data_IF_909241400949
#
_entry.id   IF_909241400949
#
_cell.length_a   1.000
_cell.length_b   1.000
_cell.length_c   1.000
_cell.angle_alpha   90.00
_cell.angle_beta   90.00
_cell.angle_gamma   90.00
#
_symmetry.space_group_name_H-M   'P 1'
#
loop_
_entity.id
_entity.type
_entity.pdbx_description
1 polymer ?
#
# COMPACT_ATOMS: atom_id res chain seq x y z
N UNK A 1 -14.55 -8.75 -12.29
CA UNK A 1 -14.40 -7.47 -11.13
C UNK A 1 -13.03 -7.07 -10.63
N UNK A 2 -12.33 -7.62 -10.11
CA UNK A 2 -10.92 -8.32 -10.02
C UNK A 2 -10.26 -7.08 -11.16
N UNK A 3 -10.03 -7.61 -12.39
CA UNK A 3 -9.47 -6.98 -13.52
C UNK A 3 -9.90 -5.20 -13.91
N UNK A 4 -10.94 -5.48 -13.43
CA UNK A 4 -11.50 -4.28 -13.53
C UNK A 4 -11.08 -2.78 -12.33
N UNK A 5 -11.23 -3.48 -11.28
CA UNK A 5 -10.34 -2.37 -10.34
C UNK A 5 -9.46 -2.47 -9.91
N UNK A 6 -8.46 -3.17 -10.78
CA UNK A 6 -6.68 -3.32 -11.15
C UNK A 6 -6.76 -2.49 -12.36
N UNK A 7 -7.36 -2.21 -13.16
CA UNK A 7 -7.31 -1.34 -14.07
C UNK A 7 -7.59 0.13 -13.95
N UNK A 8 -8.77 0.91 -13.23
CA UNK A 8 -9.11 1.42 -12.88
C UNK A 8 -8.23 1.96 -11.44
N UNK A 9 -7.57 1.23 -10.67
CA UNK A 9 -6.69 1.91 -9.81
C UNK A 9 -5.51 2.33 -10.61
N UNK A 10 -5.30 1.37 -12.08
CA UNK A 10 -3.77 2.39 -12.51
C UNK A 10 -4.34 3.47 -13.73
N UNK A 11 -5.48 3.64 -13.81
CA UNK A 11 -5.95 4.72 -14.39
C UNK A 11 -5.75 5.86 -13.69
N UNK A 12 -6.27 5.99 -12.27
CA UNK A 12 -5.95 6.80 -10.96
C UNK A 12 -4.79 7.10 -10.64
N UNK A 13 -3.81 5.57 -11.11
CA UNK A 13 -2.54 6.67 -10.88
C UNK A 13 -2.14 7.30 -11.36
N UNK A 14 -2.15 7.13 -12.85
CA UNK A 14 -1.76 8.15 -13.97
C UNK A 14 -2.37 9.14 -13.95
N UNK A 15 -3.68 9.21 -13.84
CA UNK A 15 -4.57 10.46 -14.16
C UNK A 15 -4.22 11.92 -12.82
N UNK A 16 -4.01 10.95 -11.36
CA UNK A 16 -3.96 11.95 -10.26
C UNK A 16 -2.84 12.50 -10.25
N UNK A 17 -1.59 12.20 -10.93
CA UNK A 17 0.12 12.77 -11.44
C UNK A 17 0.59 12.81 -9.80
N UNK A 18 0.40 11.91 -8.69
CA UNK A 18 0.62 12.03 -7.20
C UNK A 18 2.36 11.76 -7.74
N UNK A 19 2.47 10.39 -8.37
CA UNK A 19 3.55 9.43 -8.53
C UNK A 19 4.46 10.52 -8.71
N UNK A 20 4.18 11.22 -10.03
CA UNK A 20 4.94 12.45 -10.94
C UNK A 20 5.25 13.55 -9.88
N UNK A 21 4.61 14.28 -9.26
CA UNK A 21 5.10 15.45 -7.88
C UNK A 21 6.26 14.47 -7.57
N UNK A 22 6.31 13.57 -6.81
CA UNK A 22 7.77 12.94 -6.58
C UNK A 22 8.54 12.48 -7.08
N UNK A 23 8.74 11.98 -8.27
CA UNK A 23 9.67 11.74 -9.58
C UNK A 23 10.32 13.63 -9.36
N UNK A 24 9.48 14.53 -9.69
CA UNK A 24 10.13 16.06 -10.04
C UNK A 24 10.98 16.40 -8.76
N UNK A 25 10.43 15.93 -7.70
CA UNK A 25 11.16 16.02 -6.55
C UNK A 25 12.56 15.57 -6.32
N UNK A 26 12.95 14.60 -7.42
CA UNK A 26 14.50 13.64 -7.36
C UNK A 26 14.06 12.32 -6.23
N UNK A 27 13.26 12.13 -6.23
CA UNK A 27 12.75 10.89 -5.62
C UNK A 27 12.10 9.49 -6.07
N UNK A 28 13.24 8.14 -5.99
CA UNK A 28 12.47 7.23 -7.04
C UNK A 28 11.33 6.36 -6.08
N UNK A 29 10.34 6.32 -7.32
CA UNK A 29 9.29 6.26 -6.67
C UNK A 29 8.66 4.56 -7.11
N UNK A 30 7.64 3.56 -6.07
CA UNK A 30 7.90 2.99 -6.72
C UNK A 30 6.90 1.98 -6.02
N UNK A 31 5.50 1.57 -6.85
CA UNK A 31 4.44 1.06 -6.92
C UNK A 31 4.65 -0.18 -5.82
N UNK A 32 3.82 -0.35 -4.55
CA UNK A 32 4.01 -1.53 -3.91
C UNK A 32 2.36 -2.02 -3.64
N UNK A 33 2.31 -3.39 -2.22
CA UNK A 33 1.15 -3.17 -1.66
C UNK A 33 -0.07 -4.07 -3.17
N UNK A 34 -1.34 -4.03 -2.93
CA UNK A 34 -2.05 -4.81 -3.02
C UNK A 34 -2.02 -4.92 -4.76
N UNK A 35 -1.93 -3.35 -5.57
CA UNK A 35 -1.85 -3.16 -6.65
C UNK A 35 -0.59 -3.85 -7.65
N UNK A 36 0.48 -3.21 -6.54
CA UNK A 36 1.85 -4.36 -7.82
C UNK A 36 1.52 -5.64 -7.92
N UNK A 37 1.14 -6.29 -6.91
CA UNK A 37 0.91 -8.18 -6.57
C UNK A 37 -0.65 -8.84 -7.30
N UNK A 38 -1.45 -7.64 -8.04
CA UNK A 38 -2.72 -8.19 -8.60
C UNK A 38 -3.50 -8.63 -7.52
N UNK A 39 -3.49 -8.23 -6.45
CA UNK A 39 -4.07 -8.20 -5.44
C UNK A 39 -5.46 -7.47 -4.60
N UNK A 40 -4.78 -6.40 -5.66
CA UNK A 40 -6.30 -5.42 -5.00
C UNK A 40 -7.65 -5.80 -5.41
N UNK A 41 -8.71 -6.23 -4.76
CA UNK A 41 -9.69 -6.89 -5.01
C UNK A 41 -11.19 -5.45 -4.83
N UNK A 42 -11.46 -4.77 -3.85
CA UNK A 42 -12.16 -4.02 -3.65
C UNK A 42 -12.05 -2.64 -3.15
N UNK A 43 -11.17 -2.36 -2.72
CA UNK A 43 -10.56 -1.35 -1.91
C UNK A 43 -10.05 -0.43 -3.09
N UNK A 44 -10.37 0.91 -2.98
CA UNK A 44 -9.45 1.99 -3.33
C UNK A 44 -8.16 2.93 -3.03
N UNK A 45 -7.32 1.82 -2.60
CA UNK A 45 -6.37 2.08 -2.04
C UNK A 45 -5.48 1.91 -3.09
N UNK A 46 -4.14 2.98 -3.05
CA UNK A 46 -2.53 2.79 -3.82
C UNK A 46 -1.80 3.07 -3.07
N UNK A 47 -0.89 1.75 -3.19
CA UNK A 47 0.33 2.18 -2.40
C UNK A 47 1.50 2.46 -3.17
N UNK A 48 2.35 3.66 -2.61
CA UNK A 48 3.24 3.83 -3.17
C UNK A 48 4.82 4.39 -2.20
N UNK A 49 5.94 3.09 -2.23
CA UNK A 49 6.84 4.01 -1.65
C UNK A 49 7.78 4.85 -2.57
N UNK A 50 8.08 5.88 -1.74
CA UNK A 50 9.17 6.50 -2.24
C UNK A 50 10.84 7.09 -1.96
N UNK A 51 11.44 7.44 -2.53
CA UNK A 51 12.73 6.99 -1.60
C UNK A 51 13.60 8.14 -2.18
N UNK A 52 14.40 8.84 -1.29
CA UNK A 52 15.46 9.67 -1.39
C UNK A 52 16.48 10.20 -0.02
N UNK A 53 17.63 10.68 -0.84
CA UNK A 53 18.55 10.45 0.51
C UNK A 53 18.37 12.10 1.30
N UNK A 54 18.45 12.07 2.89
CA UNK A 54 18.36 13.09 3.40
C UNK A 54 17.58 13.39 3.84
N UNK A 55 16.66 12.78 4.19
CA UNK A 55 14.60 13.08 4.30
C UNK A 55 14.86 14.31 5.51
N UNK A 56 14.70 14.71 5.29
CA UNK A 56 13.69 15.85 6.44
C UNK A 56 12.01 16.24 6.29
N UNK A 57 11.92 16.99 7.65
CA UNK A 57 10.14 17.53 7.75
C UNK A 57 10.26 18.41 6.75
N UNK A 58 10.90 19.40 6.26
CA UNK A 58 10.79 20.60 5.58
C UNK A 58 11.00 20.06 3.82
N UNK A 59 11.98 19.53 3.51
CA UNK A 59 11.86 18.66 2.08
C UNK A 59 10.59 18.16 1.46
N UNK A 60 10.21 17.14 2.54
CA UNK A 60 8.74 15.96 2.44
C UNK A 60 7.44 16.95 2.33
N UNK A 61 7.42 17.81 3.38
CA UNK A 61 6.20 19.08 3.52
C UNK A 61 6.32 19.66 2.35
N UNK A 62 7.38 19.97 1.83
CA UNK A 62 7.20 20.86 0.36
C UNK A 62 6.58 19.81 -0.90
N UNK A 63 7.13 18.69 -0.64
CA UNK A 63 6.75 17.90 -1.53
C UNK A 63 5.28 17.82 -1.57
N UNK A 64 4.45 17.68 -0.21
CA UNK A 64 3.22 18.05 0.10
C UNK A 64 2.30 18.90 -0.86
N UNK A 65 3.14 19.71 0.19
CA UNK A 65 2.32 21.06 -0.51
C UNK A 65 2.21 21.02 -2.15
N UNK A 66 3.14 20.50 -2.68
CA UNK A 66 2.94 20.44 -4.05
C UNK A 66 1.87 19.37 -5.04
N UNK A 67 1.72 18.14 -3.68
CA UNK A 67 0.42 17.43 -3.93
C UNK A 67 -0.78 18.03 -4.00
N UNK A 68 -0.75 18.80 -2.90
CA UNK A 68 -1.75 19.55 -2.46
C UNK A 68 -2.67 20.45 -3.42
N UNK A 69 -1.75 21.08 -4.34
CA UNK A 69 -2.26 21.39 -5.36
C UNK A 69 -2.56 21.02 -6.02
N UNK A 70 -2.88 19.57 -6.71
CA UNK A 70 -3.49 18.33 -7.73
C UNK A 70 -4.51 18.72 -7.54
N UNK A 71 -5.43 19.05 -8.68
CA UNK A 71 -6.73 18.87 -9.25
C UNK A 71 -7.20 17.45 -8.97
N UNK A 72 -8.02 17.05 -8.00
CA UNK A 72 -8.70 16.38 -7.15
C UNK A 72 -8.28 15.97 -5.76
N UNK A 73 -7.08 16.50 -5.51
CA UNK A 73 -6.61 16.01 -4.17
C UNK A 73 -7.40 16.78 -3.15
N UNK A 74 -8.07 15.98 -1.94
CA UNK A 74 -8.73 16.87 -1.00
C UNK A 74 -8.87 16.65 -0.07
N UNK A 75 -7.92 15.39 0.46
CA UNK A 75 -7.14 15.91 1.88
C UNK A 75 -5.87 15.08 1.74
N UNK A 76 -5.00 15.45 2.58
CA UNK A 76 -3.41 15.46 3.10
C UNK A 76 -3.15 15.16 4.56
N UNK A 77 -3.40 14.05 5.16
CA UNK A 77 -2.73 13.78 6.17
C UNK A 77 -1.48 13.16 6.77
N UNK A 78 -0.52 13.46 7.58
CA UNK A 78 0.98 12.79 7.58
C UNK A 78 1.12 12.54 8.78
N UNK A 79 2.14 11.43 8.90
CA UNK A 79 2.34 10.32 10.61
C UNK A 79 3.64 10.62 10.19
N UNK A 80 4.86 11.53 11.10
CA UNK A 80 5.89 11.44 11.12
C UNK A 80 6.86 10.57 11.97
N UNK A 81 7.18 9.48 11.51
CA UNK A 81 8.22 8.89 11.98
C UNK A 81 9.62 8.74 11.45
N UNK A 82 10.03 10.17 11.45
CA UNK A 82 11.14 10.29 10.99
C UNK A 82 12.15 10.47 12.64
N UNK A 83 11.52 10.35 13.61
CA UNK A 83 12.15 9.91 14.70
C UNK A 83 11.71 8.33 15.71
N UNK A 84 11.68 7.57 14.72
CA UNK A 84 11.08 6.21 14.81
C UNK A 84 12.53 5.12 14.20
N UNK A 85 12.81 4.09 14.48
CA UNK A 85 13.64 3.56 13.97
C UNK A 85 13.85 3.31 12.63
N UNK A 86 11.96 3.46 12.05
CA UNK A 86 11.51 3.09 10.26
C UNK A 86 12.48 4.25 10.06
N UNK A 87 12.11 5.44 10.26
CA UNK A 87 13.00 6.89 9.73
C UNK A 87 12.56 7.29 8.66
N UNK A 88 11.50 7.29 9.05
CA UNK A 88 9.93 7.34 7.21
C UNK A 88 9.06 8.34 7.44
N UNK A 89 8.57 8.79 6.80
CA UNK A 89 7.31 9.95 6.49
C UNK A 89 6.11 8.84 5.68
N UNK A 90 5.19 9.36 6.21
CA UNK A 90 4.04 8.65 6.13
C UNK A 90 3.39 9.31 5.79
N UNK A 91 2.50 9.21 4.60
CA UNK A 91 1.41 10.51 3.71
C UNK A 91 -0.15 9.77 3.11
N UNK A 92 -1.15 9.98 3.76
CA UNK A 92 -2.22 9.43 3.12
C UNK A 92 -3.13 10.74 2.84
N UNK A 93 -2.84 10.36 1.21
CA UNK A 93 -3.90 11.28 0.71
C UNK A 93 -5.35 10.85 0.42
N UNK A 94 -6.09 11.32 0.02
CA UNK A 94 -7.77 11.40 -0.75
C UNK A 94 -7.27 12.06 -1.63
N UNK A 95 -7.74 11.76 -3.15
CA UNK A 95 -8.03 11.69 -4.50
C UNK A 95 -9.63 11.83 -5.13
N UNK A 96 -9.92 12.52 -5.28
CA UNK A 96 -11.52 12.73 -5.86
C UNK A 96 -11.51 12.30 -7.87
N UNK A 97 -11.68 11.60 -7.62
CA UNK A 97 -11.84 11.12 -9.71
C UNK A 97 -12.67 12.16 -9.92
N UNK A 98 -13.15 12.53 -11.40
CA UNK A 98 -14.30 13.46 -12.15
C UNK A 98 -15.70 12.70 -11.96
N UNK A 99 -15.58 11.60 -11.62
CA UNK A 99 -16.60 10.42 -11.75
C UNK A 99 -17.02 10.13 -9.93
N UNK A 100 -16.48 11.21 -9.24
CA UNK A 100 -16.81 11.69 -7.66
C UNK A 100 -16.77 10.05 -6.81
N UNK A 101 -15.93 9.32 -7.29
CA UNK A 101 -15.23 8.66 -6.70
C UNK A 101 -13.50 8.61 -5.47
N UNK A 102 -13.74 8.63 -4.25
CA UNK A 102 -12.80 8.65 -3.77
C UNK A 102 -11.56 7.49 -3.74
N UNK A 103 -10.24 7.67 -3.86
CA UNK A 103 -9.47 7.04 -3.53
C UNK A 103 -8.08 7.22 -2.69
N UNK A 104 -7.32 6.58 -1.57
CA UNK A 104 -6.88 6.74 -1.43
C UNK A 104 -5.22 6.76 -1.51
N UNK A 105 -4.47 7.25 -1.90
CA UNK A 105 -2.43 7.16 -1.95
C UNK A 105 -2.10 6.65 -0.31
N UNK A 106 -1.43 5.67 0.25
CA UNK A 106 -0.77 5.33 1.33
C UNK A 106 0.52 5.54 0.38
N UNK A 107 1.60 6.68 0.91
CA UNK A 107 2.80 6.55 0.63
C UNK A 107 3.77 6.86 1.47
N UNK A 108 4.40 6.08 1.72
CA UNK A 108 5.85 6.12 2.54
C UNK A 108 6.79 6.31 2.25
N UNK A 109 7.45 8.16 2.91
CA UNK A 109 8.69 8.12 2.17
C UNK A 109 10.08 7.49 3.40
N UNK A 110 10.86 6.67 2.76
CA UNK A 110 12.11 6.19 3.05
C UNK A 110 13.22 6.61 3.05
N UNK A 111 14.15 6.94 3.71
CA UNK A 111 15.82 7.09 3.55
C UNK A 111 16.26 6.27 2.45
N UNK A 112 16.73 6.31 1.54
CA UNK A 112 17.16 6.00 0.72
C UNK A 112 18.73 5.17 0.94
N UNK A 113 19.13 3.65 0.83
CA UNK A 113 20.11 2.88 1.62
C UNK A 113 19.82 2.55 3.01
N UNK A 114 18.57 2.99 3.58
CA UNK A 114 18.43 2.54 5.01
C UNK A 114 17.84 0.43 4.57
N UNK A 115 17.84 -0.13 5.96
CA UNK A 115 17.24 -1.27 5.69
C UNK A 115 15.93 -2.08 4.81
N UNK A 116 14.60 -0.55 4.90
CA UNK A 116 14.12 -0.83 4.70
C UNK A 116 13.36 -0.50 3.14
N UNK A 117 14.98 0.32 2.42
CA UNK A 117 14.82 0.21 0.85
C UNK A 117 14.96 -0.59 0.36
N UNK A 118 13.73 -0.72 -0.97
CA UNK A 118 13.15 -1.95 -1.62
C UNK A 118 12.65 -2.92 -0.65
N UNK A 119 12.49 -3.02 0.49
CA UNK A 119 12.07 -4.50 1.50
C UNK A 119 10.38 -4.48 1.13
N UNK A 120 9.69 -3.67 1.02
CA UNK A 120 8.47 -3.93 0.30
C UNK A 120 8.26 -4.43 -1.20
N UNK A 121 9.07 -4.05 -2.03
CA UNK A 121 9.13 -4.51 -3.35
C UNK A 121 9.52 -5.89 -3.61
N UNK A 122 10.77 -6.16 -2.51
CA UNK A 122 11.03 -7.76 -2.38
C UNK A 122 10.22 -8.53 -2.18
N UNK A 123 9.26 -7.97 -0.73
CA UNK A 123 8.15 -8.75 -0.53
C UNK A 123 7.15 -8.75 -1.46
N UNK A 124 6.55 -8.42 -2.14
CA UNK A 124 5.57 -8.37 -2.92
C UNK A 124 6.02 -9.37 -4.09
N UNK A 125 7.18 -8.65 -4.92
CA UNK A 125 8.22 -10.04 -5.46
C UNK A 125 7.80 -11.06 -5.40
N UNK A 126 8.43 -11.63 -3.94
CA UNK A 126 8.58 -13.23 -3.45
C UNK A 126 7.09 -13.49 -3.66
N UNK A 127 6.06 -12.75 -2.74
CA UNK A 127 4.96 -12.90 -2.63
C UNK A 127 4.27 -13.99 -4.13
N UNK A 128 4.41 -12.98 -5.03
CA UNK A 128 3.81 -13.29 -6.61
C UNK A 128 4.60 -14.91 -6.99
N UNK A 129 5.87 -14.43 -6.54
CA UNK A 129 6.74 -15.82 -7.08
C UNK A 129 6.49 -17.23 -6.34
N UNK A 130 5.88 -17.17 -4.93
CA UNK A 130 4.99 -18.19 -4.64
C UNK A 130 4.26 -18.59 -4.57
N UNK A 131 2.91 -17.86 -4.94
CA UNK A 131 1.48 -17.73 -4.63
C UNK A 131 1.19 -18.57 -5.55
N UNK A 132 0.34 -19.73 -5.59
CA UNK A 132 -0.51 -20.31 -6.92
C UNK A 132 -1.43 -19.94 -6.76
N UNK A 133 -2.20 -19.65 -8.12
CA UNK A 133 -3.21 -19.02 -8.95
C UNK A 133 -4.76 -19.81 -7.85
N UNK A 134 -4.69 -20.66 -7.38
CA UNK A 134 -5.42 -21.29 -6.18
C UNK A 134 -5.86 -20.50 -4.70
N UNK A 135 -4.30 -20.04 -4.25
CA UNK A 135 -3.71 -18.94 -3.44
C UNK A 135 -4.38 -17.90 -3.84
N UNK A 136 -3.96 -17.33 -4.68
CA UNK A 136 -4.46 -15.81 -5.13
C UNK A 136 -6.07 -15.72 -4.67
N UNK A 137 -7.01 -16.70 -6.02
CA UNK A 137 -8.28 -16.72 -5.82
C UNK A 137 -9.00 -16.41 -4.31
N UNK A 138 -8.46 -17.51 -3.39
CA UNK A 138 -8.67 -17.45 -1.88
C UNK A 138 -8.68 -16.23 -1.07
N UNK A 139 -7.21 -15.65 -1.45
CA UNK A 139 -6.91 -14.21 -0.68
C UNK A 139 -8.02 -13.27 -1.55
N UNK A 140 -7.86 -13.03 -2.69
CA UNK A 140 -8.89 -11.90 -3.21
C UNK A 140 -10.29 -12.27 -2.89
N UNK A 141 -10.78 -13.55 -2.80
CA UNK A 141 -12.25 -14.30 -2.15
C UNK A 141 -12.30 -13.66 -0.59
N UNK A 142 -11.41 -13.85 -0.07
CA UNK A 142 -11.53 -13.35 1.43
C UNK A 142 -11.66 -11.92 1.48
N UNK A 143 -10.70 -11.09 0.92
CA UNK A 143 -10.70 -9.95 0.82
C UNK A 143 -12.40 -9.16 0.58
N UNK A 144 -12.70 -10.06 -0.46
CA UNK A 144 -14.11 -9.55 -1.03
C UNK A 144 -15.19 -9.92 -0.17
N UNK A 145 -14.52 -10.81 0.76
CA UNK A 145 -15.69 -11.08 1.84
C UNK A 145 -15.70 -10.58 3.15
N UNK A 146 -14.22 -9.54 3.17
CA UNK A 146 -14.20 -9.16 4.74
C UNK A 146 -15.44 -7.72 4.97
N UNK A 147 -15.69 -7.43 5.74
CA UNK A 147 -16.78 -6.26 6.06
C UNK A 147 -15.74 -5.02 5.54
N UNK A 148 -16.40 -3.78 4.97
CA UNK A 148 -15.52 -2.41 5.17
C UNK A 148 -15.42 -1.87 6.62
N UNK A 149 -15.76 -2.05 7.52
CA UNK A 149 -15.55 -2.10 8.70
C UNK A 149 -14.74 -2.84 9.74
N UNK A 150 -14.43 -4.26 9.24
CA UNK A 150 -13.42 -5.06 9.58
C UNK A 150 -11.76 -4.86 9.14
N UNK A 151 -10.88 -4.23 10.02
CA UNK A 151 -9.50 -4.39 9.78
C UNK A 151 -8.63 -5.70 9.55
N UNK A 152 -8.62 -5.95 8.18
CA UNK A 152 -6.99 -6.80 8.37
C UNK A 152 -6.31 -5.86 7.14
N UNK A 153 -5.00 -6.35 7.93
CA UNK A 153 -3.92 -5.93 6.76
C UNK A 153 -3.60 -6.84 5.56
N UNK A 154 -2.80 -6.15 4.59
CA UNK A 154 -3.13 -6.75 2.89
C UNK A 154 -1.95 -8.49 3.49
N UNK A 155 -1.00 -8.41 4.01
CA UNK A 155 0.04 -9.35 4.91
C UNK A 155 -0.68 -9.98 5.44
N UNK A 156 -2.03 -9.74 6.66
CA UNK A 156 -2.20 -10.91 6.83
C UNK A 156 -3.02 -12.01 6.43
N UNK A 157 -3.56 -11.49 5.24
CA UNK A 157 -4.00 -12.26 3.93
C UNK A 157 -3.22 -13.23 3.63
N UNK A 158 -2.24 -12.60 3.05
CA UNK A 158 -1.38 -13.21 1.87
C UNK A 158 -0.49 -14.09 3.19
N UNK A 159 0.43 -14.26 4.47
CA UNK A 159 0.50 -15.15 5.18
C UNK A 159 -0.42 -15.78 5.60
N UNK A 160 -1.28 -15.70 6.04
CA UNK A 160 -2.23 -16.83 6.24
C UNK A 160 -2.62 -18.07 5.63
N UNK A 161 -2.76 -17.30 4.13
CA UNK A 161 -3.61 -18.20 2.99
C UNK A 161 -2.12 -18.86 2.43
N UNK A 162 -0.74 -18.38 2.39
CA UNK A 162 0.30 -18.71 0.97
C UNK A 162 0.86 -19.96 2.09
N UNK A 163 1.10 -19.74 3.15
CA UNK A 163 1.88 -20.24 4.67
C UNK A 163 0.96 -21.24 4.95
N UNK A 164 0.01 -21.29 5.93
CA UNK A 164 -1.02 -21.71 6.88
C UNK A 164 -2.14 -22.31 5.78
N UNK A 165 -2.15 -22.11 4.66
CA UNK A 165 -3.15 -23.08 3.75
C UNK A 165 -4.69 -22.36 4.49
N UNK A 166 -5.34 -21.24 4.65
CA UNK A 166 -6.20 -20.82 5.49
C UNK A 166 -7.06 -20.67 4.12
N UNK A 167 -8.25 -20.58 4.29
CA UNK A 167 -9.24 -20.82 2.83
C UNK A 167 -10.65 -19.96 3.29
N UNK A 168 -10.80 -19.73 4.50
CA UNK A 168 -12.24 -19.42 5.01
C UNK A 168 -12.24 -17.96 5.60
N UNK A 169 -13.11 -16.81 5.97
CA UNK A 169 -13.30 -16.30 6.72
C UNK A 169 -12.99 -16.02 8.50
N UNK A 170 -13.70 -17.12 9.14
CA UNK A 170 -13.76 -17.82 10.07
C UNK A 170 -12.38 -18.12 10.47
N UNK A 171 -11.64 -19.14 9.72
CA UNK A 171 -10.29 -19.60 10.09
C UNK A 171 -9.12 -18.14 9.83
N UNK A 172 -9.30 -17.32 9.20
CA UNK A 172 -8.60 -16.50 8.93
C UNK A 172 -8.59 -15.57 10.37
N UNK A 173 -9.85 -15.23 10.94
CA UNK A 173 -10.13 -13.93 11.84
C UNK A 173 -9.65 -14.95 13.18
N UNK A 174 -9.91 -16.26 13.55
CA UNK A 174 -8.72 -17.02 14.69
C UNK A 174 -7.60 -16.85 14.57
N UNK A 175 -6.73 -17.02 13.27
CA UNK A 175 -5.51 -16.97 13.00
C UNK A 175 -4.86 -15.70 13.36
N UNK A 176 -5.73 -14.71 12.82
CA UNK A 176 -5.11 -13.12 12.88
C UNK A 176 -4.99 -13.12 14.86
N UNK A 177 -5.88 -13.42 15.61
CA UNK A 177 -6.29 -13.65 16.82
C UNK A 177 -5.30 -13.91 17.58
N UNK A 178 -4.75 -14.77 17.22
CA UNK A 178 -3.39 -15.55 18.12
C UNK A 178 -2.28 -15.16 17.10
N UNK A 179 -2.01 -14.39 15.89
CA UNK A 179 -0.75 -13.63 15.40
C UNK A 179 -0.61 -12.70 14.78
N UNK A 180 -1.71 -11.42 15.55
CA UNK A 180 -1.75 -10.42 15.33
C UNK A 180 -0.23 -9.90 16.07
N UNK A 181 0.72 -8.90 15.79
CA UNK A 181 1.90 -8.73 16.43
C UNK A 181 1.07 -6.84 16.78
N UNK A 182 1.84 -6.26 18.29
CA UNK A 182 1.45 -4.98 18.01
C UNK A 182 2.59 -3.96 16.86
N UNK A 183 3.73 -4.68 16.74
CA UNK A 183 4.26 -3.84 16.00
C UNK A 183 3.83 -4.20 14.72
N UNK A 184 4.69 -3.21 13.32
CA UNK A 184 4.74 -3.20 11.93
C UNK A 184 5.01 -5.18 11.59
N UNK A 185 3.88 -5.63 10.81
CA UNK A 185 4.21 -6.53 10.69
C UNK A 185 5.04 -6.54 9.13
N UNK A 186 5.97 -7.71 9.27
CA UNK A 186 6.55 -7.63 8.27
C UNK A 186 7.42 -9.17 8.28
N UNK A 187 6.70 -9.79 7.12
CA UNK A 187 6.70 -11.18 6.53
C UNK A 187 6.71 -11.22 4.95
N UNK A 188 7.67 -12.10 4.73
CA UNK A 188 8.53 -12.21 3.64
C UNK A 188 8.51 -14.01 3.25
N UNK A 189 8.09 -14.31 2.38
CA UNK A 189 7.79 -15.57 2.57
C UNK A 189 8.78 -16.60 1.73
#
# INVERSE_FOLDING_TARGET
MVKAAQNDARRVLKLSRIQQVWEYAGCRVNLVGSLRMGLLASHRDIDLHVYSSGITEETTFLIAAKMSALPGVTEIMSINGLHTPEHCMAWHVKYRTDDDEIWKFDIIHIEEGSEYDGYFERMADRIVEVMTPEQRDTILRLKFMTPDDEIIQGVEYYEAVIRYGISNLDELRAWIVDHRSQAPYYWIP
#
